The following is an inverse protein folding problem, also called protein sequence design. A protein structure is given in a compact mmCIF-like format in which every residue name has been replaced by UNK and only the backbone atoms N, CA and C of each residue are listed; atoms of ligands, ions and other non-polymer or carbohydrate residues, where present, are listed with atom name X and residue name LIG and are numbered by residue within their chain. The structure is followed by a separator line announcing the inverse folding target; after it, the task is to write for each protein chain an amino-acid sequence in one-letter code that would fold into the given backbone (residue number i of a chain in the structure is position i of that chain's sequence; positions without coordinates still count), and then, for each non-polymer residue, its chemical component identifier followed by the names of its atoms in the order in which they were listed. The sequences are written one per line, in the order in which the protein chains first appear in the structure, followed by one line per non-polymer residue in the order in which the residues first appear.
data_IF_972282918801
#
_entry.id   IF_972282918801
#
_cell.length_a   1.000
_cell.length_b   1.000
_cell.length_c   1.000
_cell.angle_alpha   90.00
_cell.angle_beta   90.00
_cell.angle_gamma   90.00
#
_symmetry.space_group_name_H-M   'P 1'
#
loop_
_entity.id
_entity.type
_entity.pdbx_description
1 polymer ?
2 non-polymer ?
3 non-polymer ?
4 non-polymer ?
5 non-polymer ?
6 water ?
#
# COMPACT_ATOMS: atom_id res chain seq x y z
N UNK A 4 -19.60 -4.07 -12.27
CA UNK A 4 -19.71 -5.08 -11.17
C UNK A 4 -19.14 -4.55 -9.85
N UNK A 5 -17.99 -3.88 -9.92
CA UNK A 5 -17.30 -3.41 -8.70
C UNK A 5 -17.62 -1.94 -8.43
N UNK A 6 -18.91 -1.68 -8.20
CA UNK A 6 -19.49 -0.34 -8.12
C UNK A 6 -18.92 0.58 -7.02
N UNK A 7 -18.29 -0.02 -6.02
CA UNK A 7 -17.72 0.74 -4.88
C UNK A 7 -16.36 1.36 -5.15
N UNK A 8 -15.69 0.89 -6.20
CA UNK A 8 -14.37 1.37 -6.59
C UNK A 8 -14.34 2.86 -6.97
N UNK A 9 -15.40 3.31 -7.65
CA UNK A 9 -15.40 4.62 -8.28
C UNK A 9 -15.14 5.79 -7.33
N UNK A 10 -15.76 5.81 -6.16
CA UNK A 10 -15.52 6.91 -5.24
C UNK A 10 -14.06 6.97 -4.76
N UNK A 11 -13.47 5.81 -4.45
CA UNK A 11 -12.03 5.76 -4.12
C UNK A 11 -11.13 6.23 -5.25
N UNK A 12 -11.39 5.76 -6.47
CA UNK A 12 -10.62 6.21 -7.63
C UNK A 12 -10.77 7.73 -7.84
N UNK A 13 -11.96 8.26 -7.60
CA UNK A 13 -12.16 9.69 -7.78
C UNK A 13 -11.38 10.51 -6.75
N UNK A 14 -11.28 10.00 -5.51
CA UNK A 14 -10.47 10.71 -4.50
C UNK A 14 -8.98 10.74 -4.88
N UNK A 15 -8.47 9.64 -5.44
CA UNK A 15 -7.08 9.61 -5.92
C UNK A 15 -6.86 10.55 -7.11
N UNK A 16 -7.81 10.53 -8.05
CA UNK A 16 -7.69 11.36 -9.24
C UNK A 16 -7.57 12.85 -8.92
N UNK A 17 -8.18 13.29 -7.82
CA UNK A 17 -8.10 14.72 -7.44
C UNK A 17 -6.66 15.10 -7.14
N UNK A 18 -5.92 14.20 -6.48
CA UNK A 18 -4.49 14.47 -6.21
C UNK A 18 -3.67 14.34 -7.51
N UNK A 19 -3.94 13.30 -8.30
CA UNK A 19 -3.26 13.11 -9.58
C UNK A 19 -3.43 14.30 -10.53
N UNK A 20 -4.56 14.99 -10.48
CA UNK A 20 -4.80 16.15 -11.35
C UNK A 20 -4.15 17.42 -10.81
N UNK A 21 -3.65 17.39 -9.57
CA UNK A 21 -3.11 18.62 -8.96
C UNK A 21 -1.61 18.81 -9.23
N UNK A 22 -1.25 20.03 -9.63
CA UNK A 22 0.17 20.36 -9.79
C UNK A 22 0.47 21.73 -9.18
N UNK A 23 0.43 21.83 -7.83
CA UNK A 23 0.46 23.12 -7.17
C UNK A 23 1.79 23.83 -7.32
N UNK A 24 2.87 23.09 -7.52
CA UNK A 24 4.18 23.69 -7.69
C UNK A 24 4.54 23.88 -9.18
N UNK A 25 3.57 23.64 -10.05
CA UNK A 25 3.77 23.76 -11.50
C UNK A 25 5.04 23.02 -11.91
N UNK A 26 5.13 21.75 -11.53
CA UNK A 26 6.38 21.02 -11.64
C UNK A 26 6.40 19.95 -12.71
N UNK A 27 5.26 19.69 -13.35
CA UNK A 27 5.16 18.62 -14.34
C UNK A 27 6.32 18.54 -15.34
N UNK A 28 6.57 19.61 -16.09
CA UNK A 28 7.65 19.60 -17.09
C UNK A 28 9.03 19.43 -16.47
N UNK A 29 9.15 19.83 -15.21
CA UNK A 29 10.41 19.69 -14.49
C UNK A 29 10.66 18.26 -14.03
N UNK A 30 9.65 17.61 -13.43
CA UNK A 30 9.85 16.24 -12.92
C UNK A 30 10.12 15.24 -14.05
N UNK A 31 9.55 15.49 -15.23
CA UNK A 31 9.84 14.69 -16.42
C UNK A 31 11.32 14.63 -16.78
N UNK A 32 12.10 15.62 -16.34
CA UNK A 32 13.53 15.65 -16.65
C UNK A 32 14.37 14.79 -15.68
N UNK A 33 13.77 14.36 -14.58
CA UNK A 33 14.47 13.59 -13.56
C UNK A 33 15.06 12.26 -14.03
N UNK A 34 14.31 11.43 -14.79
CA UNK A 34 14.90 10.16 -15.30
C UNK A 34 16.22 10.29 -16.07
N UNK A 35 16.34 11.27 -16.95
CA UNK A 35 17.60 11.55 -17.67
C UNK A 35 18.73 11.86 -16.69
N UNK A 36 18.44 12.67 -15.68
CA UNK A 36 19.44 12.98 -14.65
C UNK A 36 19.84 11.77 -13.83
N UNK A 37 18.89 10.89 -13.52
CA UNK A 37 19.24 9.67 -12.79
C UNK A 37 20.15 8.75 -13.63
N UNK A 38 19.80 8.60 -14.90
CA UNK A 38 20.58 7.80 -15.85
C UNK A 38 22.03 8.30 -15.91
N UNK A 39 22.21 9.60 -15.88
CA UNK A 39 23.54 10.20 -15.90
C UNK A 39 24.18 10.32 -14.49
N UNK A 40 23.48 9.86 -13.46
CA UNK A 40 23.98 9.95 -12.08
C UNK A 40 24.40 11.38 -11.75
N UNK A 41 23.64 12.35 -12.25
CA UNK A 41 23.98 13.76 -12.10
C UNK A 41 23.40 14.37 -10.80
N UNK A 42 24.10 14.16 -9.70
CA UNK A 42 23.58 14.57 -8.38
C UNK A 42 23.42 16.09 -8.25
N UNK A 43 24.43 16.90 -8.64
CA UNK A 43 24.20 18.35 -8.64
C UNK A 43 23.02 18.79 -9.49
N UNK A 44 22.86 18.18 -10.68
CA UNK A 44 21.72 18.46 -11.57
C UNK A 44 20.38 18.10 -10.93
N UNK A 45 20.34 16.97 -10.23
CA UNK A 45 19.12 16.54 -9.52
C UNK A 45 18.73 17.58 -8.47
N UNK A 46 19.71 18.00 -7.68
CA UNK A 46 19.49 19.04 -6.67
C UNK A 46 19.01 20.34 -7.34
N UNK A 47 19.71 20.78 -8.38
CA UNK A 47 19.36 22.03 -9.06
C UNK A 47 17.95 21.97 -9.65
N UNK A 48 17.57 20.80 -10.15
CA UNK A 48 16.23 20.62 -10.70
C UNK A 48 15.17 20.75 -9.60
N UNK A 49 15.37 20.07 -8.48
CA UNK A 49 14.50 20.22 -7.34
C UNK A 49 14.34 21.70 -6.91
N UNK A 50 15.45 22.42 -6.84
CA UNK A 50 15.39 23.80 -6.38
C UNK A 50 14.67 24.77 -7.32
N UNK A 51 14.45 24.35 -8.56
CA UNK A 51 13.63 25.14 -9.48
C UNK A 51 12.16 25.24 -9.02
N UNK A 52 11.69 24.28 -8.22
CA UNK A 52 10.29 24.35 -7.76
C UNK A 52 10.06 24.15 -6.25
N UNK A 53 11.11 23.82 -5.52
CA UNK A 53 10.98 23.63 -4.10
C UNK A 53 10.60 24.97 -3.42
N UNK A 54 9.49 25.01 -2.66
CA UNK A 54 9.10 26.28 -2.01
C UNK A 54 10.12 26.70 -0.96
N UNK A 55 10.40 27.99 -0.86
CA UNK A 55 11.44 28.46 0.06
C UNK A 55 10.87 29.29 1.18
N UNK A 56 9.65 29.77 0.96
CA UNK A 56 9.03 30.76 1.82
C UNK A 56 7.83 30.14 2.54
N UNK A 57 7.86 28.82 2.71
CA UNK A 57 6.75 28.11 3.33
C UNK A 57 5.70 27.70 2.31
N UNK A 58 4.72 26.93 2.78
CA UNK A 58 3.61 26.50 1.94
C UNK A 58 2.58 27.62 1.79
N UNK A 59 2.03 27.79 0.56
CA UNK A 59 0.91 28.71 0.32
C UNK A 59 -0.30 28.43 1.23
N UNK A 60 -0.87 29.47 1.82
CA UNK A 60 -1.87 29.29 2.88
C UNK A 60 -3.21 28.77 2.38
N UNK A 61 -3.41 28.85 1.05
CA UNK A 61 -4.63 28.35 0.44
C UNK A 61 -4.65 26.84 0.23
N UNK A 62 -3.50 26.19 0.36
CA UNK A 62 -3.40 24.74 0.12
C UNK A 62 -4.24 23.92 1.08
N UNK A 63 -4.85 22.87 0.55
CA UNK A 63 -5.52 21.87 1.37
C UNK A 63 -4.76 20.56 1.25
N UNK A 64 -5.37 19.47 1.67
CA UNK A 64 -4.73 18.14 1.63
C UNK A 64 -4.23 17.79 0.22
N UNK A 65 -5.05 18.10 -0.78
CA UNK A 65 -4.78 17.71 -2.16
C UNK A 65 -3.49 18.35 -2.69
N UNK A 66 -3.37 19.67 -2.52
CA UNK A 66 -2.19 20.42 -2.95
C UNK A 66 -0.94 19.96 -2.18
N UNK A 67 -1.06 19.77 -0.87
CA UNK A 67 0.11 19.35 -0.09
C UNK A 67 0.55 17.91 -0.44
N UNK A 68 -0.41 17.01 -0.65
CA UNK A 68 -0.10 15.65 -1.11
C UNK A 68 0.56 15.66 -2.49
N UNK A 69 0.03 16.46 -3.41
CA UNK A 69 0.64 16.59 -4.75
C UNK A 69 2.06 17.16 -4.75
N UNK A 70 2.29 18.20 -3.94
CA UNK A 70 3.62 18.75 -3.76
C UNK A 70 4.60 17.69 -3.18
N UNK A 71 4.18 16.95 -2.16
CA UNK A 71 4.99 15.84 -1.61
C UNK A 71 5.31 14.79 -2.68
N UNK A 72 4.37 14.54 -3.57
CA UNK A 72 4.64 13.61 -4.66
C UNK A 72 5.81 14.12 -5.54
N UNK A 73 5.74 15.39 -5.93
CA UNK A 73 6.71 15.92 -6.87
C UNK A 73 8.12 16.12 -6.30
N UNK A 74 8.18 16.62 -5.07
CA UNK A 74 9.44 16.69 -4.35
C UNK A 74 9.89 15.26 -4.06
N UNK A 75 8.91 14.40 -3.77
CA UNK A 75 9.18 13.02 -3.34
C UNK A 75 10.06 12.20 -4.26
N UNK A 76 9.84 12.29 -5.59
CA UNK A 76 10.70 11.52 -6.50
C UNK A 76 12.17 11.89 -6.39
N UNK A 77 12.46 13.12 -5.97
CA UNK A 77 13.84 13.58 -5.76
C UNK A 77 14.48 12.99 -4.51
N UNK A 78 13.66 12.58 -3.54
CA UNK A 78 14.13 11.98 -2.28
C UNK A 78 14.70 10.58 -2.50
N UNK A 79 13.91 9.68 -3.08
CA UNK A 79 14.43 8.36 -3.46
C UNK A 79 15.59 8.43 -4.44
N UNK A 80 15.53 9.38 -5.37
CA UNK A 80 16.62 9.54 -6.35
C UNK A 80 17.94 9.91 -5.67
N UNK A 81 17.93 10.93 -4.81
CA UNK A 81 19.15 11.37 -4.16
C UNK A 81 19.73 10.26 -3.32
N UNK A 82 18.87 9.54 -2.59
CA UNK A 82 19.33 8.46 -1.74
C UNK A 82 19.90 7.32 -2.58
N UNK A 83 19.28 7.06 -3.73
CA UNK A 83 19.76 6.06 -4.69
C UNK A 83 21.21 6.32 -5.09
N UNK A 84 21.60 7.58 -5.27
CA UNK A 84 23.05 7.90 -5.57
C UNK A 84 23.94 8.05 -4.32
N UNK A 85 23.41 7.70 -3.15
CA UNK A 85 24.20 7.59 -1.90
C UNK A 85 24.12 8.83 -1.03
N UNK A 86 23.07 9.66 -1.20
CA UNK A 86 22.99 10.92 -0.43
C UNK A 86 21.68 11.08 0.34
N UNK A 87 21.79 11.46 1.60
CA UNK A 87 20.63 11.89 2.38
C UNK A 87 20.12 13.21 1.83
N UNK A 88 18.90 13.21 1.28
CA UNK A 88 18.35 14.43 0.64
C UNK A 88 18.34 15.62 1.59
N UNK A 89 18.02 15.38 2.86
CA UNK A 89 18.00 16.49 3.85
C UNK A 89 19.38 17.11 4.03
N UNK A 90 20.43 16.31 3.80
CA UNK A 90 21.79 16.78 4.02
C UNK A 90 22.36 17.57 2.84
N UNK A 91 21.87 17.32 1.62
CA UNK A 91 22.43 18.00 0.44
C UNK A 91 21.51 19.06 -0.15
N UNK A 92 20.28 19.16 0.37
CA UNK A 92 19.33 20.19 -0.08
C UNK A 92 18.93 21.06 1.12
N UNK A 93 19.61 22.20 1.31
CA UNK A 93 19.26 23.07 2.45
C UNK A 93 17.81 23.59 2.33
N UNK A 94 17.15 23.75 3.47
CA UNK A 94 15.75 24.16 3.49
C UNK A 94 14.78 23.07 3.10
N UNK A 95 15.26 21.89 2.70
CA UNK A 95 14.34 20.83 2.30
C UNK A 95 13.58 20.20 3.48
N UNK A 96 14.30 19.90 4.55
CA UNK A 96 13.69 19.18 5.65
C UNK A 96 12.52 19.98 6.29
N UNK A 97 12.66 21.30 6.49
CA UNK A 97 11.45 22.03 6.99
C UNK A 97 10.20 21.90 6.09
N UNK A 98 10.40 21.96 4.78
CA UNK A 98 9.32 21.77 3.81
C UNK A 98 8.70 20.36 3.95
N UNK A 99 9.53 19.32 3.96
CA UNK A 99 9.03 17.93 4.15
C UNK A 99 8.18 17.80 5.44
N UNK A 100 8.68 18.37 6.53
CA UNK A 100 7.93 18.31 7.82
C UNK A 100 6.61 19.09 7.81
N UNK A 101 6.56 20.22 7.09
CA UNK A 101 5.33 20.98 6.91
C UNK A 101 4.32 20.23 6.05
N UNK A 102 4.80 19.49 5.07
CA UNK A 102 3.93 18.70 4.22
C UNK A 102 3.39 17.47 4.95
N UNK A 103 4.24 16.83 5.77
CA UNK A 103 3.82 15.74 6.68
C UNK A 103 2.66 16.24 7.56
N UNK A 104 2.81 17.42 8.15
CA UNK A 104 1.79 18.04 9.02
C UNK A 104 0.52 18.32 8.23
N UNK A 105 0.67 18.86 7.02
CA UNK A 105 -0.49 19.19 6.14
C UNK A 105 -1.29 17.95 5.70
N UNK A 106 -0.61 16.79 5.60
CA UNK A 106 -1.26 15.57 5.11
C UNK A 106 -1.47 14.49 6.16
N UNK A 107 -0.94 14.71 7.37
CA UNK A 107 -0.97 13.65 8.40
C UNK A 107 -0.40 12.32 7.87
N UNK A 108 0.68 12.44 7.12
CA UNK A 108 1.38 11.29 6.54
C UNK A 108 2.88 11.52 6.79
N UNK A 109 3.74 10.52 6.48
CA UNK A 109 5.17 10.74 6.75
C UNK A 109 5.82 11.86 5.91
N UNK A 110 7.01 12.36 6.31
CA UNK A 110 7.66 13.47 5.60
C UNK A 110 8.50 13.03 4.38
N UNK A 111 7.95 12.13 3.56
CA UNK A 111 8.55 11.72 2.29
C UNK A 111 7.45 11.07 1.45
N UNK A 112 7.82 10.61 0.25
CA UNK A 112 6.86 9.98 -0.66
C UNK A 112 6.54 8.57 -0.20
N UNK A 113 5.28 8.18 -0.38
CA UNK A 113 4.85 6.84 -0.08
C UNK A 113 4.32 6.23 -1.35
N UNK A 114 3.94 4.96 -1.26
CA UNK A 114 3.28 4.27 -2.35
C UNK A 114 2.14 5.06 -2.99
N UNK A 115 1.30 5.68 -2.16
CA UNK A 115 0.17 6.44 -2.66
C UNK A 115 0.61 7.56 -3.59
N UNK A 116 1.61 8.31 -3.16
CA UNK A 116 2.18 9.42 -3.98
C UNK A 116 2.66 8.96 -5.36
N UNK A 117 3.34 7.82 -5.44
CA UNK A 117 3.98 7.40 -6.69
C UNK A 117 3.05 6.59 -7.62
N UNK A 118 1.89 6.16 -7.12
CA UNK A 118 0.95 5.36 -7.91
C UNK A 118 -0.38 6.09 -8.17
N UNK A 119 -1.35 5.92 -7.28
CA UNK A 119 -2.70 6.44 -7.55
C UNK A 119 -2.83 7.96 -7.50
N UNK A 120 -1.92 8.64 -6.79
CA UNK A 120 -1.86 10.12 -6.77
C UNK A 120 -0.98 10.72 -7.89
N UNK A 121 -0.50 9.85 -8.77
CA UNK A 121 0.45 10.22 -9.80
C UNK A 121 -0.29 10.12 -11.13
N UNK A 122 -0.32 11.21 -11.92
CA UNK A 122 -1.06 11.11 -13.19
C UNK A 122 -0.49 10.02 -14.13
N UNK A 123 -1.35 9.51 -15.01
CA UNK A 123 -1.01 8.37 -15.86
C UNK A 123 -0.47 8.73 -17.26
N UNK A 124 -0.76 9.93 -17.75
CA UNK A 124 -0.34 10.31 -19.10
C UNK A 124 1.20 10.34 -19.26
N UNK A 125 1.66 9.93 -20.44
CA UNK A 125 3.10 9.94 -20.79
C UNK A 125 3.73 11.31 -20.60
N UNK A 126 2.96 12.36 -20.84
CA UNK A 126 3.52 13.71 -20.67
C UNK A 126 3.33 14.29 -19.27
N UNK A 127 2.89 13.44 -18.32
CA UNK A 127 2.65 13.91 -16.92
C UNK A 127 3.13 12.94 -15.84
N UNK A 128 3.12 11.63 -16.11
CA UNK A 128 3.48 10.65 -15.09
C UNK A 128 4.90 10.91 -14.55
N UNK A 129 5.02 11.04 -13.23
CA UNK A 129 6.33 11.13 -12.55
C UNK A 129 6.91 9.71 -12.37
N UNK A 130 8.24 9.63 -12.39
CA UNK A 130 8.94 8.37 -12.42
C UNK A 130 10.35 8.60 -11.89
N UNK A 131 10.94 7.59 -11.24
CA UNK A 131 12.36 7.71 -10.89
C UNK A 131 13.21 7.47 -12.15
N UNK A 132 12.85 6.45 -12.92
CA UNK A 132 13.72 5.98 -13.97
C UNK A 132 13.20 6.23 -15.37
N UNK A 133 11.89 6.42 -15.54
CA UNK A 133 11.34 6.50 -16.90
C UNK A 133 11.31 5.16 -17.65
N UNK A 134 11.70 4.09 -16.96
CA UNK A 134 11.76 2.77 -17.61
C UNK A 134 10.36 2.17 -17.74
N UNK A 135 10.17 1.32 -18.77
CA UNK A 135 8.92 0.59 -18.99
C UNK A 135 8.57 -0.29 -17.80
N UNK A 136 9.56 -0.99 -17.24
CA UNK A 136 9.32 -1.80 -16.06
C UNK A 136 8.79 -1.00 -14.87
N UNK A 137 9.25 0.25 -14.70
CA UNK A 137 8.68 1.07 -13.61
C UNK A 137 7.23 1.47 -13.93
N UNK A 138 6.97 1.86 -15.17
CA UNK A 138 5.57 2.11 -15.60
C UNK A 138 4.63 0.93 -15.26
N UNK A 139 5.06 -0.31 -15.52
CA UNK A 139 4.20 -1.48 -15.23
C UNK A 139 4.08 -1.73 -13.75
N UNK A 140 5.16 -1.45 -13.00
CA UNK A 140 5.13 -1.59 -11.56
C UNK A 140 4.07 -0.67 -10.95
N UNK A 141 4.03 0.58 -11.40
CA UNK A 141 3.01 1.53 -10.92
C UNK A 141 1.63 1.03 -11.29
N UNK A 142 1.47 0.57 -12.55
CA UNK A 142 0.19 0.09 -13.03
C UNK A 142 -0.29 -1.10 -12.20
N UNK A 143 0.63 -1.99 -11.81
CA UNK A 143 0.22 -3.15 -11.03
C UNK A 143 -0.47 -2.77 -9.71
N UNK A 144 -0.10 -1.63 -9.12
CA UNK A 144 -0.73 -1.17 -7.88
C UNK A 144 -2.04 -0.43 -8.19
N UNK A 145 -2.06 0.35 -9.26
CA UNK A 145 -3.29 1.03 -9.66
C UNK A 145 -4.43 0.06 -9.96
N UNK A 146 -4.10 -1.15 -10.41
CA UNK A 146 -5.12 -2.19 -10.64
C UNK A 146 -6.00 -2.46 -9.41
N UNK A 147 -5.38 -2.47 -8.22
CA UNK A 147 -6.06 -3.00 -7.03
C UNK A 147 -6.29 -2.04 -5.86
N UNK A 148 -5.61 -0.90 -5.84
CA UNK A 148 -5.67 0.02 -4.69
C UNK A 148 -7.10 0.44 -4.33
N UNK A 149 -7.87 0.96 -5.30
CA UNK A 149 -9.22 1.41 -4.99
C UNK A 149 -10.13 0.24 -4.61
N UNK A 150 -9.94 -0.90 -5.26
CA UNK A 150 -10.67 -2.13 -4.92
C UNK A 150 -10.32 -2.66 -3.52
N UNK A 151 -9.07 -2.52 -3.11
CA UNK A 151 -8.65 -2.89 -1.75
C UNK A 151 -9.34 -1.98 -0.73
N UNK A 152 -9.38 -0.68 -1.02
CA UNK A 152 -10.02 0.30 -0.13
C UNK A 152 -11.50 0.01 0.05
N UNK A 153 -12.17 -0.37 -1.04
CA UNK A 153 -13.55 -0.80 -0.96
C UNK A 153 -13.67 -2.07 -0.14
N UNK A 154 -12.72 -2.98 -0.30
CA UNK A 154 -12.68 -4.23 0.44
C UNK A 154 -12.52 -4.00 1.96
N UNK A 155 -11.72 -2.98 2.34
CA UNK A 155 -11.60 -2.61 3.76
C UNK A 155 -12.96 -2.18 4.32
N UNK A 156 -13.67 -1.30 3.59
CA UNK A 156 -15.01 -0.87 3.97
C UNK A 156 -15.98 -2.05 4.09
N UNK A 157 -15.98 -2.95 3.09
CA UNK A 157 -16.80 -4.17 3.14
C UNK A 157 -16.47 -5.07 4.34
N UNK A 158 -15.18 -5.17 4.69
CA UNK A 158 -14.75 -5.97 5.85
C UNK A 158 -15.28 -5.37 7.18
N UNK A 159 -15.18 -4.06 7.32
CA UNK A 159 -15.68 -3.37 8.49
C UNK A 159 -17.21 -3.55 8.64
N UNK A 160 -17.90 -3.45 7.50
CA UNK A 160 -19.34 -3.64 7.45
C UNK A 160 -19.71 -5.08 7.82
N UNK A 161 -19.01 -6.05 7.24
CA UNK A 161 -19.27 -7.47 7.49
C UNK A 161 -19.09 -7.83 8.96
N UNK A 162 -18.18 -7.13 9.63
CA UNK A 162 -17.87 -7.35 11.05
C UNK A 162 -19.14 -7.23 11.93
N UNK A 163 -20.03 -6.32 11.56
CA UNK A 163 -21.30 -6.12 12.29
C UNK A 163 -22.46 -6.96 11.75
N UNK A 164 -22.21 -7.86 10.79
CA UNK A 164 -23.25 -8.72 10.23
C UNK A 164 -23.23 -10.11 10.85
N UNK A 165 -24.40 -10.56 11.32
CA UNK A 165 -24.54 -11.87 11.93
C UNK A 165 -24.42 -12.99 10.90
N UNK A 166 -23.66 -14.02 11.25
CA UNK A 166 -23.54 -15.24 10.45
C UNK A 166 -24.89 -15.95 10.20
N UNK A 167 -25.86 -15.72 11.10
CA UNK A 167 -27.23 -16.26 10.95
C UNK A 167 -28.03 -15.58 9.81
N UNK A 168 -27.56 -14.42 9.36
CA UNK A 168 -28.23 -13.67 8.29
C UNK A 168 -27.76 -14.13 6.91
N UNK A 169 -28.67 -14.18 5.92
CA UNK A 169 -28.24 -14.40 4.52
C UNK A 169 -27.32 -13.27 4.04
N UNK A 170 -27.32 -12.14 4.74
CA UNK A 170 -26.46 -11.01 4.39
C UNK A 170 -24.98 -11.39 4.55
N UNK A 171 -24.69 -12.29 5.49
CA UNK A 171 -23.30 -12.63 5.76
C UNK A 171 -22.60 -13.24 4.53
N UNK A 172 -23.25 -14.23 3.92
CA UNK A 172 -22.73 -14.91 2.74
C UNK A 172 -22.67 -13.96 1.52
N UNK A 173 -23.67 -13.10 1.38
CA UNK A 173 -23.73 -12.12 0.29
C UNK A 173 -22.60 -11.07 0.38
N UNK A 174 -22.40 -10.49 1.57
CA UNK A 174 -21.30 -9.55 1.81
C UNK A 174 -19.92 -10.22 1.65
N UNK A 175 -19.78 -11.47 2.09
CA UNK A 175 -18.51 -12.20 1.95
C UNK A 175 -18.22 -12.47 0.46
N UNK A 176 -19.26 -12.82 -0.29
CA UNK A 176 -19.13 -13.04 -1.73
C UNK A 176 -18.68 -11.74 -2.44
N UNK A 177 -19.26 -10.63 -2.03
CA UNK A 177 -18.92 -9.31 -2.55
C UNK A 177 -17.45 -8.97 -2.20
N UNK A 178 -17.07 -9.22 -0.95
CA UNK A 178 -15.70 -8.98 -0.49
C UNK A 178 -14.68 -9.76 -1.32
N UNK A 179 -15.01 -11.02 -1.60
CA UNK A 179 -14.13 -11.90 -2.36
C UNK A 179 -13.84 -11.30 -3.75
N UNK A 180 -14.87 -10.71 -4.34
CA UNK A 180 -14.82 -10.17 -5.70
C UNK A 180 -13.89 -8.95 -5.75
N UNK A 181 -13.94 -8.09 -4.73
CA UNK A 181 -12.98 -6.96 -4.64
C UNK A 181 -11.55 -7.44 -4.40
N UNK A 182 -11.38 -8.41 -3.51
CA UNK A 182 -10.04 -8.96 -3.23
C UNK A 182 -9.34 -9.65 -4.42
N UNK A 183 -10.14 -10.09 -5.41
CA UNK A 183 -9.61 -10.70 -6.64
C UNK A 183 -8.70 -9.71 -7.42
N UNK A 184 -8.91 -8.42 -7.21
CA UNK A 184 -8.05 -7.42 -7.83
C UNK A 184 -6.57 -7.54 -7.39
N UNK A 185 -6.33 -7.95 -6.14
CA UNK A 185 -4.95 -8.21 -5.65
C UNK A 185 -4.29 -9.31 -6.46
N UNK A 186 -5.05 -10.36 -6.76
CA UNK A 186 -4.58 -11.46 -7.61
C UNK A 186 -4.26 -10.91 -9.00
N UNK A 187 -5.19 -10.17 -9.57
CA UNK A 187 -4.95 -9.51 -10.89
C UNK A 187 -3.65 -8.68 -10.92
N UNK A 188 -3.40 -7.90 -9.87
CA UNK A 188 -2.13 -7.17 -9.70
C UNK A 188 -0.89 -8.05 -9.84
N UNK A 189 -0.88 -9.19 -9.15
CA UNK A 189 0.31 -10.04 -9.16
C UNK A 189 0.47 -10.71 -10.52
N UNK A 190 -0.63 -11.17 -11.10
CA UNK A 190 -0.58 -11.72 -12.46
C UNK A 190 0.03 -10.67 -13.41
N UNK A 191 -0.45 -9.44 -13.33
CA UNK A 191 0.06 -8.35 -14.18
C UNK A 191 1.57 -8.18 -13.95
N UNK A 192 1.97 -8.14 -12.68
CA UNK A 192 3.36 -7.95 -12.33
C UNK A 192 4.22 -9.13 -12.83
N UNK A 193 3.75 -10.37 -12.65
CA UNK A 193 4.50 -11.53 -13.11
C UNK A 193 4.71 -11.47 -14.63
N UNK A 194 3.69 -11.01 -15.35
CA UNK A 194 3.75 -10.95 -16.82
C UNK A 194 4.61 -9.81 -17.39
N UNK A 195 4.55 -8.63 -16.77
CA UNK A 195 5.07 -7.44 -17.42
C UNK A 195 6.38 -6.89 -16.87
N UNK A 196 6.73 -7.26 -15.65
CA UNK A 196 7.90 -6.67 -14.99
C UNK A 196 9.03 -7.67 -15.01
N UNK A 197 10.16 -7.28 -15.61
CA UNK A 197 11.37 -8.09 -15.56
C UNK A 197 11.99 -8.01 -14.15
N UNK A 198 12.13 -9.17 -13.47
CA UNK A 198 12.75 -9.23 -12.14
C UNK A 198 14.18 -8.68 -12.10
N UNK A 199 14.91 -8.91 -13.17
CA UNK A 199 16.25 -8.40 -13.38
C UNK A 199 16.30 -6.87 -13.42
N UNK A 200 15.41 -6.27 -14.20
CA UNK A 200 15.38 -4.84 -14.28
C UNK A 200 14.89 -4.30 -12.94
N UNK A 201 13.94 -4.99 -12.31
CA UNK A 201 13.43 -4.53 -11.03
C UNK A 201 14.58 -4.42 -10.03
N UNK A 202 15.30 -5.54 -9.87
CA UNK A 202 16.37 -5.63 -8.87
C UNK A 202 17.52 -4.68 -9.16
N UNK A 203 17.96 -4.59 -10.42
CA UNK A 203 19.14 -3.81 -10.78
C UNK A 203 18.81 -2.34 -10.93
N UNK A 204 17.62 -2.04 -11.45
CA UNK A 204 17.34 -0.67 -11.89
C UNK A 204 16.31 0.07 -11.05
N UNK A 205 15.38 -0.65 -10.45
CA UNK A 205 14.27 0.03 -9.74
C UNK A 205 14.48 0.07 -8.23
N UNK A 206 14.76 -1.11 -7.67
CA UNK A 206 14.99 -1.33 -6.23
C UNK A 206 15.94 -0.32 -5.55
N UNK A 207 17.01 0.13 -6.27
CA UNK A 207 17.94 1.09 -5.64
C UNK A 207 17.31 2.42 -5.28
N UNK A 208 16.16 2.71 -5.88
CA UNK A 208 15.44 3.96 -5.59
C UNK A 208 14.54 3.93 -4.38
N UNK A 209 14.39 2.76 -3.74
CA UNK A 209 13.45 2.58 -2.63
C UNK A 209 14.08 2.42 -1.23
N UNK A 210 15.26 3.00 -1.04
CA UNK A 210 15.94 2.93 0.27
C UNK A 210 15.32 3.91 1.27
N UNK A 211 15.54 3.69 2.57
CA UNK A 211 15.06 4.65 3.58
C UNK A 211 15.82 5.98 3.52
N UNK A 212 15.19 7.07 3.96
CA UNK A 212 15.90 8.33 4.18
C UNK A 212 15.68 8.80 5.62
N UNK A 213 16.59 9.65 6.10
CA UNK A 213 16.44 10.24 7.43
C UNK A 213 15.84 11.64 7.40
N UNK A 214 14.75 11.81 8.15
CA UNK A 214 14.07 13.10 8.33
C UNK A 214 13.65 13.18 9.77
N UNK A 215 13.86 14.35 10.41
CA UNK A 215 13.37 14.54 11.78
C UNK A 215 13.96 13.58 12.83
N UNK A 216 15.18 13.12 12.57
CA UNK A 216 15.91 12.25 13.49
C UNK A 216 15.39 10.83 13.51
N UNK A 217 14.67 10.44 12.46
CA UNK A 217 14.34 9.03 12.30
C UNK A 217 14.37 8.61 10.85
N UNK A 218 14.25 7.31 10.63
CA UNK A 218 14.36 6.72 9.31
C UNK A 218 12.96 6.46 8.76
N UNK A 219 12.69 6.87 7.52
CA UNK A 219 11.43 6.54 6.86
C UNK A 219 11.64 5.68 5.62
N UNK A 220 10.92 4.56 5.55
CA UNK A 220 11.01 3.60 4.44
C UNK A 220 10.61 4.21 3.11
N UNK A 221 11.18 3.66 2.05
CA UNK A 221 10.83 4.09 0.71
C UNK A 221 9.53 3.44 0.26
N UNK A 222 8.99 3.89 -0.89
CA UNK A 222 7.72 3.33 -1.35
C UNK A 222 7.79 1.85 -1.69
N UNK A 223 6.68 1.17 -1.44
CA UNK A 223 6.53 -0.25 -1.70
C UNK A 223 5.06 -0.62 -1.64
N UNK A 224 4.65 -1.61 -2.44
CA UNK A 224 3.29 -2.09 -2.34
C UNK A 224 2.98 -2.69 -0.96
N UNK A 225 4.02 -3.07 -0.22
CA UNK A 225 3.91 -3.46 1.20
C UNK A 225 3.14 -2.38 2.00
N UNK A 226 3.20 -1.13 1.54
CA UNK A 226 2.46 -0.04 2.19
C UNK A 226 0.93 -0.04 1.94
N UNK A 227 0.44 -0.87 1.00
CA UNK A 227 -1.03 -0.96 0.73
C UNK A 227 -1.71 -1.45 2.00
N UNK A 228 -2.89 -0.90 2.33
CA UNK A 228 -3.48 -1.21 3.62
C UNK A 228 -4.13 -2.63 3.72
N UNK A 229 -3.60 -3.59 2.97
CA UNK A 229 -4.09 -4.95 3.05
C UNK A 229 -3.96 -5.48 4.48
N UNK A 230 -2.84 -5.14 5.14
CA UNK A 230 -2.63 -5.60 6.54
C UNK A 230 -3.65 -5.04 7.51
N UNK A 231 -4.22 -3.85 7.21
CA UNK A 231 -5.32 -3.33 8.03
C UNK A 231 -6.57 -4.19 7.81
N UNK A 232 -6.84 -4.52 6.55
CA UNK A 232 -8.01 -5.35 6.22
C UNK A 232 -7.97 -6.65 7.01
N UNK A 233 -6.83 -7.33 6.94
CA UNK A 233 -6.66 -8.64 7.58
C UNK A 233 -6.52 -8.54 9.10
N UNK A 234 -6.02 -7.42 9.60
CA UNK A 234 -6.06 -7.13 11.03
C UNK A 234 -7.53 -7.24 11.50
N UNK A 235 -8.44 -6.60 10.78
CA UNK A 235 -9.88 -6.70 11.09
C UNK A 235 -10.44 -8.12 10.87
N UNK A 236 -10.07 -8.72 9.73
CA UNK A 236 -10.62 -10.01 9.31
C UNK A 236 -10.17 -11.19 10.19
N UNK A 237 -8.88 -11.32 10.47
CA UNK A 237 -8.38 -12.48 11.25
C UNK A 237 -7.24 -12.19 12.22
N UNK A 238 -6.49 -11.11 12.00
CA UNK A 238 -5.23 -10.89 12.71
C UNK A 238 -5.19 -10.10 14.02
N UNK A 239 -6.24 -9.35 14.32
CA UNK A 239 -6.24 -8.40 15.45
C UNK A 239 -5.82 -8.99 16.82
N UNK A 240 -6.19 -10.24 17.06
CA UNK A 240 -5.87 -10.87 18.35
C UNK A 240 -4.73 -11.89 18.30
N UNK A 241 -3.96 -11.89 17.21
CA UNK A 241 -2.82 -12.79 17.09
C UNK A 241 -1.78 -12.45 18.15
N UNK A 242 -1.08 -13.45 18.65
CA UNK A 242 -0.02 -13.22 19.64
C UNK A 242 1.37 -13.40 19.04
N UNK A 243 1.42 -13.60 17.71
CA UNK A 243 2.68 -13.67 16.98
C UNK A 243 3.29 -12.26 16.97
N UNK A 244 4.43 -12.11 17.66
CA UNK A 244 5.09 -10.81 17.85
C UNK A 244 5.67 -10.27 16.54
N UNK A 245 6.19 -11.17 15.72
CA UNK A 245 6.75 -10.83 14.41
C UNK A 245 5.67 -10.27 13.46
N UNK A 246 4.49 -10.90 13.47
CA UNK A 246 3.36 -10.43 12.70
C UNK A 246 2.90 -9.05 13.19
N UNK A 247 2.85 -8.89 14.51
CA UNK A 247 2.46 -7.63 15.15
C UNK A 247 3.41 -6.48 14.78
N UNK A 248 4.72 -6.75 14.86
CA UNK A 248 5.76 -5.79 14.48
C UNK A 248 5.66 -5.45 13.00
N UNK A 249 5.34 -6.45 12.17
CA UNK A 249 5.13 -6.21 10.73
C UNK A 249 4.04 -5.18 10.49
N UNK A 250 2.85 -5.42 11.05
CA UNK A 250 1.72 -4.48 10.90
C UNK A 250 2.05 -3.06 11.41
N UNK A 251 2.67 -2.97 12.58
CA UNK A 251 2.91 -1.67 13.22
C UNK A 251 3.98 -0.88 12.45
N UNK A 252 4.86 -1.61 11.76
CA UNK A 252 5.83 -1.00 10.84
C UNK A 252 5.19 -0.10 9.79
N UNK A 253 4.08 -0.55 9.19
CA UNK A 253 3.49 0.16 8.03
C UNK A 253 2.39 1.14 8.36
N UNK A 254 1.90 1.06 9.60
CA UNK A 254 0.84 1.92 10.06
C UNK A 254 1.07 3.41 9.73
N UNK A 255 2.30 3.94 9.93
CA UNK A 255 2.49 5.35 9.61
C UNK A 255 2.28 5.71 8.14
N UNK A 256 2.35 4.71 7.25
CA UNK A 256 2.37 4.93 5.80
C UNK A 256 1.00 4.85 5.12
N UNK A 257 -0.02 4.39 5.85
CA UNK A 257 -1.36 4.25 5.27
C UNK A 257 -2.18 5.51 5.63
N UNK A 258 -3.29 5.73 4.91
CA UNK A 258 -4.16 6.89 5.19
C UNK A 258 -4.59 6.96 6.65
N UNK A 259 -4.67 8.18 7.20
CA UNK A 259 -5.12 8.30 8.59
C UNK A 259 -6.38 7.47 8.91
N UNK A 260 -7.31 7.39 7.97
CA UNK A 260 -8.57 6.67 8.20
C UNK A 260 -8.31 5.19 8.50
N UNK A 261 -7.30 4.63 7.83
CA UNK A 261 -6.98 3.21 8.03
C UNK A 261 -6.17 2.95 9.31
N UNK A 262 -5.37 3.92 9.73
CA UNK A 262 -4.76 3.87 11.08
C UNK A 262 -5.86 3.84 12.15
N UNK A 263 -6.92 4.60 11.92
CA UNK A 263 -8.05 4.66 12.88
C UNK A 263 -8.88 3.37 12.84
N UNK A 264 -9.05 2.79 11.66
CA UNK A 264 -9.67 1.46 11.56
C UNK A 264 -8.82 0.42 12.31
N UNK A 265 -7.51 0.45 12.09
CA UNK A 265 -6.60 -0.47 12.77
C UNK A 265 -6.73 -0.34 14.30
N UNK A 266 -6.70 0.89 14.80
CA UNK A 266 -6.79 1.17 16.25
C UNK A 266 -8.12 0.68 16.81
N UNK A 267 -9.21 0.90 16.08
CA UNK A 267 -10.54 0.50 16.53
C UNK A 267 -10.65 -1.01 16.81
N UNK A 268 -10.00 -1.81 15.97
CA UNK A 268 -10.15 -3.27 16.06
C UNK A 268 -9.06 -4.02 16.85
N UNK A 269 -8.03 -3.31 17.28
CA UNK A 269 -6.90 -3.93 18.01
C UNK A 269 -7.28 -4.44 19.39
N UNK A 270 -6.68 -5.55 19.80
CA UNK A 270 -6.88 -6.15 21.12
C UNK A 270 -8.26 -6.73 21.36
N UNK A 271 -9.00 -6.91 20.26
CA UNK A 271 -10.41 -7.28 20.24
C UNK A 271 -10.54 -8.45 19.27
N UNK A 272 -11.48 -9.39 19.51
CA UNK A 272 -11.63 -10.52 18.58
C UNK A 272 -11.79 -10.10 17.11
N UNK A 273 -11.05 -10.78 16.24
CA UNK A 273 -11.13 -10.55 14.81
C UNK A 273 -12.46 -11.06 14.28
N UNK A 274 -12.79 -10.67 13.06
CA UNK A 274 -14.06 -11.03 12.46
C UNK A 274 -14.27 -12.56 12.49
N UNK A 275 -13.27 -13.33 12.06
CA UNK A 275 -13.45 -14.76 11.99
C UNK A 275 -13.54 -15.41 13.37
N UNK A 276 -12.95 -14.78 14.40
CA UNK A 276 -13.07 -15.29 15.77
C UNK A 276 -14.53 -15.19 16.22
N UNK A 277 -15.13 -14.03 15.97
CA UNK A 277 -16.54 -13.80 16.26
C UNK A 277 -17.43 -14.74 15.44
N UNK A 278 -17.18 -14.80 14.13
CA UNK A 278 -17.95 -15.65 13.22
C UNK A 278 -17.91 -17.11 13.65
N UNK A 279 -16.73 -17.60 14.00
CA UNK A 279 -16.58 -19.00 14.43
C UNK A 279 -17.22 -19.28 15.79
N UNK A 280 -17.09 -18.35 16.74
CA UNK A 280 -17.77 -18.49 18.04
C UNK A 280 -19.27 -18.61 17.81
N UNK A 281 -19.79 -17.78 16.90
CA UNK A 281 -21.21 -17.78 16.58
C UNK A 281 -21.64 -19.11 15.94
N UNK A 282 -20.86 -19.60 14.97
CA UNK A 282 -21.07 -20.92 14.38
C UNK A 282 -21.09 -22.04 15.42
N UNK A 283 -20.14 -22.02 16.34
CA UNK A 283 -20.08 -23.01 17.42
C UNK A 283 -21.34 -23.02 18.28
N UNK A 284 -21.84 -21.83 18.64
CA UNK A 284 -23.00 -21.70 19.49
C UNK A 284 -24.31 -22.13 18.79
N UNK A 285 -24.46 -21.69 17.54
CA UNK A 285 -25.71 -21.87 16.79
C UNK A 285 -25.81 -23.21 16.03
N UNK A 286 -24.68 -23.74 15.60
CA UNK A 286 -24.67 -24.99 14.82
C UNK A 286 -24.64 -24.75 13.32
N UNK A 287 -24.00 -25.67 12.60
CA UNK A 287 -23.96 -25.61 11.13
C UNK A 287 -25.19 -26.20 10.46
N UNK A 288 -26.15 -26.68 11.24
CA UNK A 288 -27.48 -27.03 10.70
C UNK A 288 -28.19 -25.79 10.15
N UNK A 289 -27.92 -24.63 10.75
CA UNK A 289 -28.49 -23.40 10.24
C UNK A 289 -27.91 -23.13 8.83
N UNK A 290 -28.78 -23.02 7.84
CA UNK A 290 -28.38 -22.87 6.43
C UNK A 290 -27.55 -21.62 6.15
N UNK A 291 -27.86 -20.54 6.86
CA UNK A 291 -27.11 -19.30 6.68
C UNK A 291 -25.71 -19.34 7.30
N UNK A 292 -25.57 -20.14 8.35
CA UNK A 292 -24.28 -20.39 8.95
C UNK A 292 -23.40 -21.15 7.95
N UNK A 293 -23.94 -22.21 7.33
CA UNK A 293 -23.19 -23.03 6.35
C UNK A 293 -22.73 -22.15 5.22
N UNK A 294 -23.68 -21.45 4.59
CA UNK A 294 -23.39 -20.59 3.45
C UNK A 294 -22.39 -19.48 3.82
N UNK A 295 -22.54 -18.92 5.02
CA UNK A 295 -21.66 -17.84 5.47
C UNK A 295 -20.23 -18.30 5.64
N UNK A 296 -20.06 -19.48 6.23
CA UNK A 296 -18.74 -20.06 6.43
C UNK A 296 -18.10 -20.47 5.10
N UNK A 297 -18.91 -20.98 4.16
CA UNK A 297 -18.44 -21.35 2.82
C UNK A 297 -17.93 -20.10 2.08
N UNK A 298 -18.72 -19.02 2.18
CA UNK A 298 -18.37 -17.74 1.54
C UNK A 298 -17.11 -17.18 2.17
N UNK A 299 -16.99 -17.38 3.49
CA UNK A 299 -15.83 -16.89 4.23
C UNK A 299 -14.55 -17.64 3.80
N UNK A 300 -14.67 -18.96 3.60
CA UNK A 300 -13.54 -19.77 3.15
C UNK A 300 -13.04 -19.28 1.78
N UNK A 301 -13.95 -18.83 0.92
CA UNK A 301 -13.58 -18.31 -0.40
C UNK A 301 -12.78 -16.99 -0.30
N UNK A 302 -13.09 -16.17 0.71
CA UNK A 302 -12.30 -14.98 1.02
C UNK A 302 -10.84 -15.34 1.35
N UNK A 303 -10.63 -16.34 2.20
CA UNK A 303 -9.27 -16.81 2.50
C UNK A 303 -8.60 -17.41 1.26
N UNK A 304 -9.37 -18.15 0.46
CA UNK A 304 -8.86 -18.66 -0.80
C UNK A 304 -8.26 -17.53 -1.68
N UNK A 305 -8.96 -16.41 -1.83
CA UNK A 305 -8.46 -15.36 -2.72
C UNK A 305 -7.22 -14.66 -2.12
N UNK A 306 -7.21 -14.52 -0.79
CA UNK A 306 -6.03 -13.97 -0.11
C UNK A 306 -4.81 -14.82 -0.40
N UNK A 307 -5.00 -16.13 -0.41
CA UNK A 307 -3.92 -17.08 -0.66
C UNK A 307 -3.50 -17.12 -2.13
N UNK A 308 -4.45 -16.87 -3.03
CA UNK A 308 -4.15 -16.72 -4.46
C UNK A 308 -3.39 -15.43 -4.76
N UNK A 309 -3.46 -14.46 -3.85
CA UNK A 309 -2.58 -13.30 -3.92
C UNK A 309 -1.23 -13.65 -3.30
N UNK A 310 -1.29 -14.15 -2.07
CA UNK A 310 -0.11 -14.24 -1.23
C UNK A 310 0.92 -15.26 -1.72
N UNK A 311 0.48 -16.43 -2.15
CA UNK A 311 1.43 -17.47 -2.60
C UNK A 311 2.19 -17.10 -3.89
N UNK A 312 1.50 -16.62 -4.93
CA UNK A 312 2.20 -16.16 -6.14
C UNK A 312 3.06 -14.93 -5.88
N UNK A 313 2.65 -14.08 -4.94
CA UNK A 313 3.43 -12.88 -4.62
C UNK A 313 4.77 -13.29 -4.01
N UNK A 314 4.74 -14.32 -3.16
CA UNK A 314 5.96 -14.88 -2.59
C UNK A 314 6.94 -15.34 -3.69
N UNK A 315 6.41 -16.00 -4.73
CA UNK A 315 7.25 -16.46 -5.84
C UNK A 315 7.82 -15.28 -6.65
N UNK A 316 7.00 -14.26 -6.88
CA UNK A 316 7.43 -13.03 -7.54
C UNK A 316 8.61 -12.39 -6.79
N UNK A 317 8.45 -12.23 -5.47
CA UNK A 317 9.48 -11.64 -4.63
C UNK A 317 10.79 -12.44 -4.61
N UNK A 318 10.69 -13.76 -4.44
CA UNK A 318 11.87 -14.62 -4.43
C UNK A 318 12.61 -14.58 -5.76
N UNK A 319 11.86 -14.52 -6.87
CA UNK A 319 12.43 -14.44 -8.22
C UNK A 319 13.24 -13.15 -8.40
N UNK A 320 12.71 -12.02 -7.91
CA UNK A 320 13.41 -10.74 -7.96
C UNK A 320 14.67 -10.74 -7.10
N UNK A 321 14.58 -11.34 -5.90
CA UNK A 321 15.73 -11.42 -5.01
C UNK A 321 16.70 -12.58 -5.32
N UNK A 322 16.38 -13.36 -6.37
CA UNK A 322 17.28 -14.39 -6.93
C UNK A 322 18.33 -13.73 -7.83
N UNK A 323 18.04 -12.48 -8.23
CA UNK A 323 18.96 -11.63 -9.00
C UNK A 323 19.97 -10.98 -8.05
N UNK A 329 19.52 -9.62 0.88
CA UNK A 329 18.94 -8.28 0.84
C UNK A 329 17.45 -8.32 1.17
N UNK A 330 16.90 -7.14 1.45
CA UNK A 330 15.57 -6.96 1.98
C UNK A 330 14.81 -5.99 1.07
N UNK A 331 13.47 -6.05 1.08
CA UNK A 331 12.66 -5.11 0.30
C UNK A 331 12.73 -3.69 0.84
N UNK A 332 11.97 -2.80 0.20
CA UNK A 332 11.83 -1.42 0.66
C UNK A 332 11.14 -1.34 2.04
N UNK A 333 10.26 -2.29 2.33
CA UNK A 333 9.61 -2.38 3.65
C UNK A 333 10.50 -2.93 4.77
N UNK A 334 11.70 -3.41 4.42
CA UNK A 334 12.69 -3.83 5.41
C UNK A 334 12.70 -5.31 5.75
N UNK A 335 11.99 -6.14 4.98
CA UNK A 335 11.98 -7.58 5.21
C UNK A 335 12.57 -8.39 4.06
N UNK A 336 13.24 -9.49 4.41
CA UNK A 336 13.64 -10.52 3.46
C UNK A 336 12.40 -11.34 3.07
N UNK A 337 12.42 -11.99 1.89
CA UNK A 337 11.24 -12.79 1.51
C UNK A 337 10.76 -13.86 2.51
N UNK A 338 11.59 -14.23 3.48
CA UNK A 338 11.21 -15.22 4.53
C UNK A 338 10.07 -14.78 5.45
N UNK A 339 9.95 -13.48 5.70
CA UNK A 339 8.80 -12.92 6.42
C UNK A 339 7.51 -13.22 5.66
N UNK A 340 7.61 -13.26 4.34
CA UNK A 340 6.46 -13.50 3.50
C UNK A 340 5.99 -14.92 3.76
N UNK A 341 6.93 -15.85 3.87
CA UNK A 341 6.61 -17.24 4.21
C UNK A 341 5.87 -17.37 5.51
N UNK A 342 6.27 -16.57 6.51
CA UNK A 342 5.60 -16.55 7.81
C UNK A 342 4.16 -16.05 7.74
N UNK A 343 3.95 -14.97 6.99
CA UNK A 343 2.60 -14.42 6.84
C UNK A 343 1.72 -15.42 6.10
N UNK A 344 2.32 -16.09 5.11
CA UNK A 344 1.61 -17.09 4.35
C UNK A 344 1.13 -18.25 5.27
N UNK A 345 1.99 -18.70 6.18
CA UNK A 345 1.63 -19.73 7.17
C UNK A 345 0.46 -19.30 8.02
N UNK A 346 0.50 -18.06 8.52
CA UNK A 346 -0.61 -17.49 9.30
C UNK A 346 -1.91 -17.49 8.52
N UNK A 347 -1.82 -17.23 7.21
CA UNK A 347 -3.02 -17.15 6.38
C UNK A 347 -3.62 -18.54 6.17
N UNK A 348 -2.78 -19.54 5.88
CA UNK A 348 -3.25 -20.93 5.79
C UNK A 348 -3.89 -21.41 7.10
N UNK A 349 -3.27 -21.09 8.23
CA UNK A 349 -3.84 -21.46 9.53
C UNK A 349 -5.20 -20.81 9.74
N UNK A 350 -5.35 -19.55 9.36
CA UNK A 350 -6.65 -18.91 9.46
C UNK A 350 -7.68 -19.56 8.54
N UNK A 351 -7.31 -19.85 7.27
CA UNK A 351 -8.23 -20.58 6.39
C UNK A 351 -8.57 -21.95 6.98
N UNK A 352 -7.56 -22.63 7.53
CA UNK A 352 -7.78 -23.94 8.18
C UNK A 352 -8.85 -23.92 9.27
N UNK A 353 -8.87 -22.87 10.08
CA UNK A 353 -9.90 -22.70 11.11
C UNK A 353 -11.27 -22.68 10.46
N UNK A 354 -11.44 -21.81 9.47
CA UNK A 354 -12.72 -21.65 8.78
C UNK A 354 -13.19 -23.00 8.19
N UNK A 355 -12.29 -23.72 7.52
CA UNK A 355 -12.71 -24.98 6.90
C UNK A 355 -13.00 -26.11 7.89
N UNK A 356 -12.29 -26.17 9.01
CA UNK A 356 -12.63 -27.11 10.09
C UNK A 356 -14.01 -26.85 10.71
N UNK A 357 -14.48 -25.59 10.67
CA UNK A 357 -15.80 -25.25 11.17
C UNK A 357 -16.93 -25.87 10.33
N UNK A 358 -16.57 -26.30 9.12
CA UNK A 358 -17.51 -26.88 8.17
C UNK A 358 -17.49 -28.41 8.19
#
# INVERSE_FOLDING_TARGET
MERTLDRVGVFAATHAAVAASDPLQARALVLQLPGLNRNKDVPGIVGLLREFLPVRGLPSGWGFVEAAAAMRDIGFFLGSLKRHGHEPAEVVPGLEPVLLDLARATNLPPRETLLHVTVWNPTAADAQRSYTGLPDEAHLLESVRISMAALEAAIALTVELFDVSLRSPEFAQRSDELEAYLQKMVESIVYAYRFISPQVFYDELRPFYEPIRVGGQSYLGPGAVEMPLFVLEHVLWGSQSDDQTYREFKETYLPYVLPAYRAVYARFSGEPALIDRALDEARAVGTRDEHVRAGLTALERVFKVLLRFRAPHLKLAERAYEVGQSGPEIGSGGYAPSMLGELLTLTYAARSRVRAALDES
#
